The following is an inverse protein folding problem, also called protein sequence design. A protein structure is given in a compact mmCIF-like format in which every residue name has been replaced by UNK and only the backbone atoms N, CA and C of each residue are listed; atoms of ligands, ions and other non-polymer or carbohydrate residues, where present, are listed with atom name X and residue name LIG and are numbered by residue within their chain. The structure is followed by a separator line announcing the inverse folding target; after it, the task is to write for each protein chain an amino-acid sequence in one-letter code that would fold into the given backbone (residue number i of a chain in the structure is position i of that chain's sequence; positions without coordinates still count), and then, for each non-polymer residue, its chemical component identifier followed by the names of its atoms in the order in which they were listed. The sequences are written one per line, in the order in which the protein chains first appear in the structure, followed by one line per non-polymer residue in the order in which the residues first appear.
data_IF_495294584721
#
_entry.id   IF_495294584721
#
_cell.length_a   1.000
_cell.length_b   1.000
_cell.length_c   1.000
_cell.angle_alpha   90.00
_cell.angle_beta   90.00
_cell.angle_gamma   90.00
#
_symmetry.space_group_name_H-M   'P 1'
#
loop_
_entity.id
_entity.type
_entity.pdbx_description
1 polymer ?
#
# COMPACT_ATOMS: atom_id res chain seq x y z
N UNK A 1 -17.52 17.60 -26.84
CA UNK A 1 -17.85 17.89 -25.49
C UNK A 1 -17.90 16.67 -24.85
N UNK A 2 -19.58 15.66 -25.13
CA UNK A 2 -19.62 14.66 -24.61
C UNK A 2 -18.18 13.78 -24.09
N UNK A 3 -17.46 13.60 -25.54
CA UNK A 3 -16.44 12.99 -24.93
C UNK A 3 -15.07 13.03 -24.02
N UNK A 4 -14.78 14.18 -23.84
CA UNK A 4 -13.94 14.98 -22.80
C UNK A 4 -14.68 14.35 -21.50
N UNK A 5 -16.09 14.55 -21.06
CA UNK A 5 -16.67 14.61 -19.82
C UNK A 5 -16.58 13.06 -19.68
N UNK A 6 -16.79 12.26 -20.70
CA UNK A 6 -16.83 10.55 -20.45
C UNK A 6 -15.35 10.67 -20.14
N UNK A 7 -14.13 10.91 -20.81
CA UNK A 7 -13.06 10.57 -20.74
C UNK A 7 -12.39 10.96 -18.91
N UNK A 8 -12.82 12.56 -18.52
CA UNK A 8 -12.50 12.87 -17.53
C UNK A 8 -13.62 11.57 -15.91
N UNK A 9 -14.84 11.44 -16.61
CA UNK A 9 -15.40 10.32 -15.80
C UNK A 9 -14.75 9.05 -15.08
N UNK A 10 -13.78 8.89 -16.41
CA UNK A 10 -13.64 7.20 -16.58
C UNK A 10 -11.66 7.67 -15.51
N UNK A 11 -11.66 8.83 -15.56
CA UNK A 11 -10.44 9.39 -14.92
C UNK A 11 -10.78 9.60 -13.59
N UNK A 12 -11.85 10.07 -13.06
CA UNK A 12 -11.93 10.22 -11.88
C UNK A 12 -12.30 9.06 -10.81
N UNK A 13 -13.52 7.96 -11.81
CA UNK A 13 -13.33 6.68 -11.18
C UNK A 13 -11.96 5.80 -11.10
N UNK A 14 -11.16 5.76 -12.08
CA UNK A 14 -9.95 5.35 -11.54
C UNK A 14 -8.54 5.77 -10.17
N UNK A 15 -8.72 7.01 -10.46
CA UNK A 15 -8.21 8.02 -9.13
C UNK A 15 -8.95 7.73 -7.97
N UNK A 16 -10.51 7.79 -7.37
CA UNK A 16 -11.42 7.49 -6.89
C UNK A 16 -10.96 5.86 -6.35
N UNK A 17 -10.47 4.61 -6.71
CA UNK A 17 -10.92 3.58 -6.79
C UNK A 17 -9.00 3.25 -6.08
N UNK A 18 -7.83 3.76 -6.95
CA UNK A 18 -6.71 4.57 -6.84
C UNK A 18 -6.76 4.77 -5.01
N UNK A 19 -7.44 5.63 -4.97
CA UNK A 19 -7.31 6.22 -3.06
C UNK A 19 -8.47 5.60 -2.44
N UNK A 20 -9.64 4.71 -3.00
CA UNK A 20 -10.17 3.90 -2.11
C UNK A 20 -9.07 2.92 -1.24
N UNK A 21 -7.69 2.87 -1.67
CA UNK A 21 -6.76 2.02 -0.88
C UNK A 21 -5.82 2.68 -0.28
N UNK A 22 -4.95 3.81 -1.53
CA UNK A 22 -4.36 4.76 -0.70
C UNK A 22 -4.69 5.67 -0.02
N UNK A 23 -5.99 6.33 0.21
CA UNK A 23 -6.55 7.12 0.86
C UNK A 23 -6.45 6.03 1.99
N UNK A 24 -6.33 5.05 2.74
CA UNK A 24 -6.60 4.86 3.90
C UNK A 24 -5.12 5.08 4.66
N UNK A 25 -5.02 5.46 5.47
CA UNK A 25 -3.98 5.36 6.92
C UNK A 25 -3.31 4.39 6.62
N UNK A 26 -1.78 4.56 6.45
CA UNK A 26 -0.56 3.27 6.83
C UNK A 26 -0.73 2.19 5.39
N UNK A 27 -1.39 2.33 4.66
CA UNK A 27 -1.51 1.44 3.30
C UNK A 27 -0.35 1.80 2.21
N UNK A 28 -0.36 2.99 2.04
CA UNK A 28 0.65 3.21 1.13
C UNK A 28 2.48 3.16 2.03
N UNK A 29 2.66 2.77 3.38
CA UNK A 29 3.35 3.19 3.92
C UNK A 29 3.85 1.37 4.39
N UNK A 30 2.66 0.07 4.06
CA UNK A 30 2.78 -0.87 3.91
C UNK A 30 3.36 -1.74 2.50
N UNK A 31 2.83 -0.67 1.81
CA UNK A 31 2.94 -1.55 0.40
C UNK A 31 4.74 -0.98 -0.20
N UNK A 32 5.05 -0.07 0.50
CA UNK A 32 6.30 0.52 0.38
C UNK A 32 7.84 -0.30 0.73
N UNK A 33 7.23 -0.69 2.52
CA UNK A 33 7.93 -1.36 3.21
C UNK A 33 7.86 -2.78 2.37
N UNK A 34 7.08 -3.75 1.78
CA UNK A 34 6.97 -4.78 0.92
C UNK A 34 8.09 -4.78 -0.11
N UNK A 35 8.24 -3.50 -0.03
CA UNK A 35 9.18 -2.98 -1.52
C UNK A 35 10.50 -3.62 -1.68
N UNK A 36 11.02 -3.68 -0.46
CA UNK A 36 12.19 -4.64 -0.04
C UNK A 36 12.37 -6.26 0.11
N UNK A 37 11.14 -6.91 0.00
CA UNK A 37 10.93 -8.35 -0.22
C UNK A 37 9.81 -8.87 0.72
N UNK A 38 9.49 -10.12 1.11
CA UNK A 38 8.62 -10.22 2.09
C UNK A 38 9.02 -10.18 3.33
N UNK A 39 7.63 -9.98 4.28
CA UNK A 39 7.91 -9.48 5.55
C UNK A 39 7.26 -10.37 6.43
N UNK A 40 7.66 -10.68 7.51
CA UNK A 40 6.56 -10.44 8.57
C UNK A 40 5.69 -10.15 9.01
N UNK A 41 4.58 -10.70 10.06
CA UNK A 41 3.93 -9.27 10.69
C UNK A 41 5.05 -8.67 11.73
N UNK A 42 5.63 -9.12 12.19
CA UNK A 42 6.24 -8.54 13.27
C UNK A 42 7.15 -7.12 12.78
N UNK A 43 7.80 -7.99 11.36
CA UNK A 43 8.97 -6.91 10.55
C UNK A 43 8.88 -5.85 10.40
N UNK A 44 7.04 -5.81 9.57
CA UNK A 44 6.41 -5.04 9.06
C UNK A 44 5.87 -3.35 10.44
N UNK A 45 5.46 -4.46 11.63
CA UNK A 45 4.93 -3.51 12.48
C UNK A 45 5.95 -2.80 12.99
N UNK A 46 7.80 -3.31 13.38
CA UNK A 46 9.14 -2.44 13.30
C UNK A 46 8.93 -1.54 11.97
N UNK A 47 8.67 -1.87 11.02
CA UNK A 47 8.90 -0.88 9.35
C UNK A 47 7.71 -0.02 9.55
N UNK A 48 7.02 0.14 10.07
CA UNK A 48 5.50 1.00 10.00
C UNK A 48 5.49 1.98 11.60
N UNK A 49 6.24 2.05 11.96
CA UNK A 49 6.50 2.89 13.13
C UNK A 49 5.32 3.42 13.38
N UNK A 50 4.78 3.28 14.88
CA UNK A 50 3.36 3.79 15.41
C UNK A 50 2.03 2.99 15.34
N UNK A 51 2.42 2.19 14.35
CA UNK A 51 0.78 1.49 13.57
C UNK A 51 0.50 0.42 14.45
N UNK A 52 -0.71 0.11 15.33
CA UNK A 52 -1.11 -1.04 16.43
C UNK A 52 -1.02 -2.42 15.43
N UNK A 53 -0.71 -3.42 16.23
CA UNK A 53 -1.17 -4.69 15.74
C UNK A 53 -2.68 -4.72 15.25
N UNK A 54 -3.73 -4.49 15.93
CA UNK A 54 -5.19 -4.36 15.00
C UNK A 54 -5.24 -3.81 13.98
N UNK A 55 -5.08 -2.41 13.82
CA UNK A 55 -4.60 -1.85 12.82
C UNK A 55 -3.82 -2.31 11.16
N UNK A 56 -2.45 -3.25 11.57
CA UNK A 56 -1.47 -3.22 10.93
C UNK A 56 -2.73 -4.92 10.14
N UNK A 57 -3.20 -5.45 11.14
CA UNK A 57 -3.71 -7.02 10.48
C UNK A 57 -5.07 -6.21 9.50
N UNK A 58 -5.87 -5.23 10.23
CA UNK A 58 -6.90 -5.10 9.12
C UNK A 58 -6.28 -4.66 7.44
N UNK A 59 -5.40 -3.41 7.79
CA UNK A 59 -4.99 -3.01 6.85
C UNK A 59 -3.99 -4.26 5.63
N UNK A 60 -3.44 -5.42 6.39
CA UNK A 60 -3.27 -6.59 5.96
C UNK A 60 -4.18 -7.34 4.85
N UNK A 61 -5.00 -7.71 5.51
CA UNK A 61 -6.27 -8.50 5.29
C UNK A 61 -6.84 -7.82 4.31
N UNK A 62 -7.27 -6.32 3.96
CA UNK A 62 -7.44 -5.72 3.28
C UNK A 62 -6.93 -5.71 1.78
N UNK A 63 -5.41 -5.65 2.17
CA UNK A 63 -4.29 -5.53 0.87
C UNK A 63 -4.71 -6.71 0.08
N UNK A 64 -4.51 -8.13 0.94
CA UNK A 64 -4.96 -9.47 0.57
C UNK A 64 -6.14 -9.61 -0.79
N UNK A 65 -7.05 -9.37 0.15
CA UNK A 65 -8.37 -9.06 -0.47
C UNK A 65 -8.45 -8.44 -1.86
N UNK A 66 -7.57 -7.15 -1.88
CA UNK A 66 -7.57 -6.42 -3.04
C UNK A 66 -6.89 -6.66 -3.78
N UNK A 67 -5.91 -8.27 -3.52
CA UNK A 67 -4.76 -8.69 -4.16
C UNK A 67 -3.10 -7.76 -4.56
N UNK A 68 -3.17 -6.71 -3.65
CA UNK A 68 -1.95 -6.48 -3.81
C UNK A 68 -0.99 -6.52 -2.92
N UNK A 69 -1.19 -7.61 -1.97
CA UNK A 69 -0.49 -8.05 -0.88
C UNK A 69 -0.99 -9.76 -0.88
N UNK A 70 0.00 -10.54 -0.66
CA UNK A 70 -0.05 -12.21 -0.78
C UNK A 70 0.45 -12.70 0.64
N UNK A 71 -0.75 -13.84 1.35
CA UNK A 71 -0.01 -13.93 3.00
C UNK A 71 0.42 -15.48 2.04
N UNK A 72 1.79 -15.80 2.73
CA UNK A 72 2.20 -17.40 2.30
C UNK A 72 2.34 -17.88 3.81
N UNK A 73 1.68 -18.86 3.95
CA UNK A 73 2.28 -19.70 5.38
C UNK A 73 3.21 -20.74 5.00
N UNK A 74 4.50 -20.80 5.68
CA UNK A 74 5.47 -21.70 5.58
C UNK A 74 4.80 -23.08 7.11
N UNK A 75 4.40 -24.09 6.80
CA UNK A 75 4.12 -24.84 7.99
C UNK A 75 4.80 -25.38 8.85
N UNK A 76 6.57 -25.50 8.18
CA UNK A 76 7.20 -25.29 9.46
C UNK A 76 7.50 -26.85 9.28
N UNK A 77 8.62 -27.02 10.56
CA UNK A 77 8.67 -26.47 12.34
C UNK A 77 9.62 -25.60 12.13
N UNK A 78 9.28 -23.96 12.28
CA UNK A 78 8.15 -23.26 13.34
C UNK A 78 7.42 -22.72 11.88
N UNK A 79 6.03 -22.85 12.05
CA UNK A 79 5.03 -22.59 11.51
C UNK A 79 5.10 -21.19 10.69
N UNK A 80 5.38 -20.28 10.13
CA UNK A 80 5.51 -18.75 9.95
C UNK A 80 4.56 -18.29 9.03
N UNK A 81 4.36 -17.02 9.22
CA UNK A 81 3.25 -16.12 7.98
C UNK A 81 4.46 -15.26 7.25
N UNK A 82 4.03 -14.89 6.11
CA UNK A 82 5.08 -13.94 5.50
C UNK A 82 3.41 -13.31 4.29
N UNK A 83 4.44 -11.72 4.16
CA UNK A 83 3.67 -11.06 3.49
C UNK A 83 4.16 -10.94 2.06
N UNK A 84 4.25 -10.67 1.42
CA UNK A 84 4.32 -10.41 -0.06
C UNK A 84 3.98 -9.44 -0.92
N UNK A 85 4.40 -8.93 -2.17
CA UNK A 85 3.39 -7.92 -2.95
C UNK A 85 3.37 -8.64 -3.80
N UNK A 86 2.57 -8.60 -4.13
CA UNK A 86 2.02 -9.58 -5.75
C UNK A 86 2.51 -8.23 -7.58
N UNK A 87 2.21 -9.01 -8.18
CA UNK A 87 2.75 -8.25 -9.61
C UNK A 87 1.59 -6.62 -9.35
N UNK A 88 0.67 -6.82 -9.13
CA UNK A 88 -0.47 -5.51 -8.75
C UNK A 88 0.33 -4.92 -8.09
N UNK A 89 0.84 -5.16 -6.40
CA UNK A 89 1.30 -4.51 -5.88
C UNK A 89 2.81 -4.14 -6.40
N UNK A 90 3.39 -3.99 -6.41
CA UNK A 90 4.79 -3.98 -7.13
C UNK A 90 4.67 -3.23 -8.08
N UNK A 91 3.45 -2.38 -9.05
CA UNK A 91 3.05 -2.32 -9.59
C UNK A 91 3.31 -0.62 -9.22
N UNK A 92 2.46 -0.57 -7.68
CA UNK A 92 2.41 0.81 -6.92
C UNK A 92 3.71 0.90 -6.69
N UNK A 93 4.86 0.17 -6.40
CA UNK A 93 6.19 1.19 -5.84
C UNK A 93 6.54 2.10 -6.77
N UNK A 94 6.45 2.39 -7.94
CA UNK A 94 6.91 3.27 -8.79
C UNK A 94 5.81 4.70 -8.58
N UNK A 95 4.70 4.27 -8.53
CA UNK A 95 3.39 5.23 -8.13
C UNK A 95 3.62 5.89 -6.77
N UNK A 96 4.41 5.12 -5.97
CA UNK A 96 4.51 5.83 -5.16
C UNK A 96 5.55 6.71 -4.67
N UNK A 97 6.88 6.14 -5.02
CA UNK A 97 7.78 6.92 -5.53
C UNK A 97 7.49 8.57 -5.87
N UNK A 98 7.41 7.98 -7.06
CA UNK A 98 6.97 9.26 -7.64
C UNK A 98 6.18 10.74 -6.59
N UNK A 99 4.71 9.87 -5.98
CA UNK A 99 4.44 10.89 -5.28
C UNK A 99 4.88 11.26 -4.36
N UNK A 100 6.02 10.38 -3.60
CA UNK A 100 6.57 10.93 -2.70
C UNK A 100 7.42 12.53 -3.15
N UNK A 101 8.21 12.21 -4.30
CA UNK A 101 8.65 12.94 -4.76
C UNK A 101 7.79 14.53 -4.88
N UNK A 102 6.82 14.09 -5.60
CA UNK A 102 5.79 15.09 -5.63
C UNK A 102 5.58 15.97 -4.46
N UNK A 103 5.22 15.45 -3.37
CA UNK A 103 4.89 15.75 -1.94
C UNK A 103 6.11 16.38 -1.50
N UNK A 104 7.49 15.90 -1.95
CA UNK A 104 8.30 16.52 -1.49
C UNK A 104 8.82 18.20 -1.70
N UNK A 105 8.61 18.07 -3.47
CA UNK A 105 8.63 19.55 -4.18
C UNK A 105 7.31 20.20 -3.83
N UNK A 106 6.36 19.83 -3.40
CA UNK A 106 4.84 20.53 -3.55
C UNK A 106 4.79 20.68 -1.82
N UNK A 107 4.88 20.04 -1.05
CA UNK A 107 4.23 19.81 0.29
C UNK A 107 4.96 20.67 1.03
N UNK A 108 5.30 21.36 1.73
CA UNK A 108 6.38 21.98 2.46
C UNK A 108 5.96 21.16 3.85
N UNK A 109 7.19 20.65 4.65
CA UNK A 109 7.39 20.28 5.98
C UNK A 109 6.89 21.11 6.38
N UNK A 110 5.53 20.97 7.70
CA UNK A 110 5.03 21.93 8.28
C UNK A 110 5.50 21.81 10.10
N UNK A 111 5.64 20.35 9.88
CA UNK A 111 6.24 19.30 11.39
C UNK A 111 7.26 19.61 12.15
N UNK A 112 7.93 20.99 11.50
CA UNK A 112 8.94 21.20 12.47
C UNK A 112 8.51 22.07 13.20
#
# INVERSE_FOLDING_TARGET
MAEVDEERQVCDVAVTLAFSVLGKRWNGMIVSSLGGGPSTFVALRRAVAGISDTVLSDRLAELTETGLVARTVDAGPPITVSYALTPGGEGLLPILDQLGQWASANLAERAH
#
